data_IF_851978534814
#
_entry.id   IF_851978534814
#
_cell.length_a   1.000
_cell.length_b   1.000
_cell.length_c   1.000
_cell.angle_alpha   90.00
_cell.angle_beta   90.00
_cell.angle_gamma   90.00
#
_symmetry.space_group_name_H-M   'P 1'
#
loop_
_entity.id
_entity.type
_entity.pdbx_description
1 polymer ?
#
# COMPACT_ATOMS: atom_id res chain seq x y z
N UNK A 1 -15.22 0.31 -51.32
CA UNK A 1 -15.04 0.02 -50.44
C UNK A 1 -13.69 -0.25 -49.64
N UNK A 2 -13.57 0.69 -48.76
CA UNK A 2 -11.84 0.49 -48.12
C UNK A 2 -12.10 0.98 -46.96
N UNK A 3 -11.84 -0.30 -46.12
CA UNK A 3 -11.89 -0.45 -44.98
C UNK A 3 -10.81 0.57 -43.93
N UNK A 4 -11.43 1.87 -43.24
CA UNK A 4 -11.05 2.20 -42.47
C UNK A 4 -10.58 1.31 -40.68
N UNK A 5 -8.98 0.93 -40.43
CA UNK A 5 -8.49 0.07 -39.80
C UNK A 5 -8.71 1.02 -38.33
N UNK A 6 -9.27 1.08 -37.51
CA UNK A 6 -9.17 1.68 -35.92
C UNK A 6 -8.00 0.99 -35.12
N UNK A 7 -6.83 1.86 -35.66
CA UNK A 7 -6.00 1.47 -34.07
C UNK A 7 -6.13 1.69 -33.13
N UNK A 8 -7.26 0.68 -32.39
CA UNK A 8 -7.18 1.11 -31.15
C UNK A 8 -5.73 1.44 -29.80
N UNK A 9 -4.72 2.48 -30.09
CA UNK A 9 -3.90 3.00 -29.33
C UNK A 9 -4.29 2.45 -27.72
N UNK A 10 -4.13 1.65 -26.76
CA UNK A 10 -4.30 1.24 -25.62
C UNK A 10 -3.05 1.89 -25.26
N UNK A 11 -3.69 3.46 -24.52
CA UNK A 11 -2.62 3.75 -23.61
C UNK A 11 -2.26 3.46 -22.29
N UNK A 12 -1.24 2.69 -22.56
CA UNK A 12 -0.86 2.50 -20.88
C UNK A 12 -0.56 3.48 -20.42
N UNK A 13 -1.26 3.79 -19.39
CA UNK A 13 -1.30 4.84 -18.62
C UNK A 13 -0.09 4.19 -17.30
N UNK A 14 0.93 4.16 -17.16
CA UNK A 14 2.06 3.53 -16.68
C UNK A 14 1.69 4.97 -15.30
N UNK A 15 0.92 4.36 -14.12
CA UNK A 15 0.55 5.05 -13.40
C UNK A 15 1.80 5.34 -12.24
N UNK A 16 2.31 6.39 -12.57
CA UNK A 16 3.55 7.04 -11.90
C UNK A 16 2.13 7.67 -10.46
N UNK A 17 3.55 7.34 -9.45
CA UNK A 17 2.96 7.52 -8.48
C UNK A 17 1.75 8.79 -7.93
N UNK A 18 0.43 8.61 -7.15
CA UNK A 18 -0.25 10.01 -7.26
C UNK A 18 0.28 10.63 -6.15
N UNK A 19 0.91 11.85 -5.93
CA UNK A 19 1.51 12.38 -4.89
C UNK A 19 0.03 13.24 -4.65
N UNK A 20 -0.88 12.85 -4.21
CA UNK A 20 -2.07 13.22 -3.31
C UNK A 20 -3.02 12.42 -2.73
N UNK A 21 -4.13 11.91 -3.41
CA UNK A 21 -4.73 11.51 -3.06
C UNK A 21 -5.46 10.08 -3.76
N UNK A 22 -6.08 9.06 -3.14
CA UNK A 22 -6.52 8.06 -3.91
C UNK A 22 -7.36 7.28 -3.81
N UNK A 23 -8.53 6.82 -4.67
CA UNK A 23 -10.07 6.44 -4.33
C UNK A 23 -9.88 4.87 -3.99
N UNK A 24 -10.57 4.07 -3.18
CA UNK A 24 -10.60 2.72 -3.10
C UNK A 24 -11.02 1.72 -4.36
N UNK A 25 -11.44 1.07 -4.03
CA UNK A 25 -12.06 0.20 -5.56
C UNK A 25 -13.15 0.13 -5.40
N UNK A 26 -14.18 0.26 -4.15
CA UNK A 26 -15.48 0.45 -4.07
C UNK A 26 -15.93 2.18 -3.95
N UNK A 27 -15.48 2.95 -4.04
CA UNK A 27 -15.51 4.21 -4.21
C UNK A 27 -15.64 4.84 -2.47
N UNK A 28 -16.10 4.05 -1.95
CA UNK A 28 -16.42 4.88 0.05
C UNK A 28 -15.38 5.31 0.44
N UNK A 29 -13.99 5.44 -0.02
CA UNK A 29 -12.70 5.88 0.96
C UNK A 29 -11.91 6.95 -0.16
N UNK A 30 -11.50 7.85 0.13
CA UNK A 30 -10.43 8.90 -0.41
C UNK A 30 -9.05 8.36 0.66
N UNK A 31 -8.15 7.74 0.19
CA UNK A 31 -6.75 7.99 1.26
C UNK A 31 -6.38 9.36 0.43
N UNK A 32 -5.13 9.87 1.58
CA UNK A 32 -4.30 11.12 1.39
C UNK A 32 -3.19 11.29 2.04
N UNK A 33 -2.34 11.47 1.12
CA UNK A 33 -0.69 12.12 2.05
C UNK A 33 -0.87 14.00 2.26
N UNK A 34 -1.15 13.68 3.65
CA UNK A 34 -1.20 15.19 4.11
C UNK A 34 0.43 15.44 5.11
N UNK A 35 0.25 16.72 5.14
CA UNK A 35 1.41 17.46 6.82
C UNK A 35 3.09 17.21 5.42
N UNK A 36 2.96 17.19 4.14
CA UNK A 36 4.09 17.00 3.31
C UNK A 36 3.98 15.69 3.09
N UNK A 37 3.26 14.84 3.28
CA UNK A 37 3.60 13.48 3.12
C UNK A 37 3.51 12.45 4.20
N UNK A 38 3.75 13.34 5.48
CA UNK A 38 4.28 12.60 7.16
C UNK A 38 3.01 11.93 7.38
N UNK A 39 2.16 12.21 6.66
CA UNK A 39 0.38 11.84 7.41
C UNK A 39 -0.34 10.98 6.70
N UNK A 40 -0.89 9.90 6.65
CA UNK A 40 -2.19 9.19 6.50
C UNK A 40 -3.42 9.50 6.66
N UNK A 41 -4.10 10.40 5.83
CA UNK A 41 -5.39 10.62 5.95
C UNK A 41 -6.63 9.73 5.07
N UNK A 42 -7.68 9.09 5.70
CA UNK A 42 -8.41 8.64 5.27
C UNK A 42 -9.91 9.61 5.61
N UNK A 43 -10.45 9.15 4.56
CA UNK A 43 -11.83 10.17 4.18
C UNK A 43 -12.60 9.54 3.77
N UNK A 44 -14.50 9.81 3.96
CA UNK A 44 -15.75 9.03 3.92
C UNK A 44 -15.51 9.98 2.22
N UNK A 45 -15.19 8.71 1.16
CA UNK A 45 -16.13 9.40 -0.15
C UNK A 45 -17.25 10.32 -0.92
N UNK A 46 -17.96 10.08 0.15
CA UNK A 46 -19.44 10.74 -0.09
C UNK A 46 -19.63 12.07 0.95
N UNK A 47 -19.08 12.36 1.88
CA UNK A 47 -19.10 13.24 2.76
C UNK A 47 -17.88 14.35 2.19
N UNK A 48 -16.91 13.37 2.26
CA UNK A 48 -15.53 14.09 2.29
C UNK A 48 -15.49 14.14 3.92
N UNK A 49 -15.20 13.96 4.69
CA UNK A 49 -14.88 14.12 6.36
C UNK A 49 -14.34 13.17 6.10
N UNK A 50 -13.03 13.53 6.90
CA UNK A 50 -11.70 12.50 7.84
C UNK A 50 -12.05 12.27 8.78
N UNK A 51 -12.30 10.42 8.34
CA UNK A 51 -12.47 9.40 9.31
C UNK A 51 -10.98 8.52 10.32
N UNK A 52 -9.66 8.59 9.40
CA UNK A 52 -8.60 8.37 9.84
C UNK A 52 -7.75 9.84 9.97
N UNK A 53 -6.88 9.49 10.63
CA UNK A 53 -5.41 10.24 10.50
C UNK A 53 -4.49 9.33 11.52
N UNK A 54 -3.28 9.50 10.77
CA UNK A 54 -2.21 8.26 11.39
C UNK A 54 -0.89 8.85 10.88
N UNK A 55 0.10 9.55 11.58
CA UNK A 55 1.51 9.68 11.32
C UNK A 55 2.46 8.19 10.63
N UNK A 56 3.10 9.06 9.30
CA UNK A 56 3.91 7.45 9.14
C UNK A 56 4.90 7.41 9.82
N UNK A 57 5.34 6.13 10.39
CA UNK A 57 6.43 5.95 11.46
C UNK A 57 6.91 4.65 10.96
N UNK A 58 8.03 4.16 10.27
CA UNK A 58 8.96 3.38 10.29
C UNK A 58 8.94 2.48 11.18
N UNK A 59 9.06 1.45 10.81
CA UNK A 59 9.48 0.08 12.00
C UNK A 59 10.22 0.39 13.27
N UNK A 60 11.08 1.31 12.67
CA UNK A 60 12.17 1.57 13.51
C UNK A 60 11.98 3.01 14.67
N UNK A 61 10.48 2.99 14.66
CA UNK A 61 10.22 4.54 15.41
C UNK A 61 10.33 6.04 14.87
N UNK A 62 11.17 5.87 13.46
CA UNK A 62 11.42 7.31 12.94
C UNK A 62 10.30 8.06 11.92
N UNK A 63 10.35 8.81 12.42
CA UNK A 63 9.23 9.78 11.40
C UNK A 63 9.47 9.09 10.19
N UNK A 64 8.25 9.51 9.24
CA UNK A 64 8.98 8.99 7.25
C UNK A 64 7.73 9.55 6.84
N UNK A 65 8.19 9.75 5.39
CA UNK A 65 7.43 10.24 4.12
C UNK A 65 6.56 9.35 3.26
N UNK A 66 5.73 9.60 2.71
CA UNK A 66 4.84 8.73 1.91
C UNK A 66 5.59 8.89 0.56
N UNK A 67 6.22 8.40 -0.10
CA UNK A 67 6.93 7.92 -1.66
C UNK A 67 6.00 7.43 -2.68
N UNK A 68 5.43 6.89 -2.26
CA UNK A 68 3.83 6.44 -2.94
C UNK A 68 2.34 6.04 -2.27
N UNK A 69 1.12 5.98 -3.23
CA UNK A 69 -0.04 5.77 -2.19
C UNK A 69 -0.79 4.99 -3.37
N UNK A 70 -1.16 4.10 -3.53
CA UNK A 70 -2.38 3.59 -4.50
C UNK A 70 -3.47 2.59 -4.02
N UNK A 71 -4.42 2.61 -4.37
CA UNK A 71 -5.26 1.93 -3.84
C UNK A 71 -4.96 0.34 -3.98
N UNK A 72 -5.82 -0.73 -3.56
CA UNK A 72 -5.50 -2.33 -4.23
C UNK A 72 -7.11 -2.55 -3.88
N UNK A 73 -7.69 -2.37 -4.38
CA UNK A 73 -9.18 -2.64 -4.74
C UNK A 73 -10.07 -4.09 -4.39
N UNK A 74 -8.59 -5.29 -5.12
CA UNK A 74 -8.62 -6.88 -4.31
C UNK A 74 -8.25 -7.27 -3.58
N UNK A 75 -7.94 -6.44 -2.04
CA UNK A 75 -7.44 -6.37 -1.02
C UNK A 75 -8.28 -5.77 -0.16
N UNK A 76 -9.12 -4.57 -0.78
CA UNK A 76 -9.82 -3.30 0.03
C UNK A 76 -9.24 -3.06 0.95
N UNK A 77 -7.92 -2.66 0.41
CA UNK A 77 -6.31 -1.51 0.93
C UNK A 77 -5.81 -0.43 0.25
N UNK A 78 -5.44 -0.05 1.21
CA UNK A 78 -4.64 1.16 0.98
C UNK A 78 -3.03 0.54 0.86
N UNK A 79 -2.20 0.96 -0.52
CA UNK A 79 -0.79 0.25 0.42
C UNK A 79 0.25 1.89 0.11
N UNK A 80 0.97 1.96 1.07
CA UNK A 80 1.82 3.05 1.23
C UNK A 80 3.23 2.44 0.89
N UNK A 81 4.14 3.12 0.34
CA UNK A 81 5.40 3.24 0.38
C UNK A 81 6.18 4.32 1.33
N UNK A 82 7.26 4.03 2.52
CA UNK A 82 8.16 4.55 3.12
C UNK A 82 9.33 4.96 2.42
N UNK A 83 9.00 6.37 2.29
CA UNK A 83 10.66 7.38 1.20
C UNK A 83 11.51 6.81 2.39
N UNK A 84 12.88 6.03 1.93
CA UNK A 84 14.16 6.12 2.14
C UNK A 84 13.98 4.82 2.75
N UNK A 85 12.85 4.17 3.50
CA UNK A 85 12.93 2.79 4.52
C UNK A 85 12.36 1.81 3.17
N UNK A 86 13.26 0.73 4.06
CA UNK A 86 12.91 -0.53 3.14
C UNK A 86 11.05 -1.09 3.48
N UNK A 87 10.57 -0.50 3.67
CA UNK A 87 8.88 -0.79 4.03
C UNK A 87 7.82 -0.58 3.69
N UNK A 88 6.67 -1.04 3.30
CA UNK A 88 5.59 -0.50 2.98
C UNK A 88 4.24 -1.29 4.33
N UNK A 89 3.57 -0.58 4.32
CA UNK A 89 2.11 -0.57 4.71
C UNK A 89 0.87 -0.49 3.87
N UNK A 90 0.24 -2.02 4.24
CA UNK A 90 -0.92 -2.17 3.84
C UNK A 90 -2.03 -1.44 4.78
N UNK A 91 -2.74 -0.65 4.86
CA UNK A 91 -3.89 -0.31 6.04
C UNK A 91 -5.38 -0.81 4.86
N UNK A 92 -5.98 -1.39 6.38
CA UNK A 92 -6.91 -2.36 5.27
C UNK A 92 -8.47 -1.30 5.44
N UNK A 93 -9.52 -1.75 4.76
CA UNK A 93 -10.50 -1.12 4.42
C UNK A 93 -11.74 -1.96 4.94
N UNK A 94 -11.65 -2.63 5.38
CA UNK A 94 -12.49 -4.44 5.85
C UNK A 94 -12.41 -4.25 7.34
N UNK A 95 -13.71 -3.58 7.63
CA UNK A 95 -14.19 -3.51 9.26
C UNK A 95 -13.72 -5.00 10.28
N UNK A 96 -13.57 -5.87 9.24
CA UNK A 96 -13.17 -7.70 9.83
C UNK A 96 -11.38 -7.89 9.51
N UNK A 97 -10.64 -6.78 9.37
CA UNK A 97 -9.10 -7.25 9.07
C UNK A 97 -8.83 -7.37 10.12
N UNK A 98 -7.17 -8.33 9.98
CA UNK A 98 -6.58 -8.27 11.25
C UNK A 98 -6.86 -9.93 11.97
N UNK A 99 -6.26 -9.86 13.18
CA UNK A 99 -5.47 -8.97 13.83
C UNK A 99 -3.71 -9.21 13.04
N UNK A 100 -3.49 -7.69 13.02
CA UNK A 100 -2.01 -7.35 12.50
C UNK A 100 -0.85 -7.49 13.23
N UNK A 101 0.08 -7.90 13.63
CA UNK A 101 0.81 -8.26 14.74
C UNK A 101 1.99 -7.28 13.95
N UNK A 102 3.39 -6.52 14.92
CA UNK A 102 4.19 -6.53 14.70
C UNK A 102 5.48 -7.16 15.09
N UNK A 103 4.81 -8.02 14.82
CA UNK A 103 6.84 -8.82 14.67
C UNK A 103 6.11 -10.47 14.91
N UNK A 104 7.05 -11.64 14.64
CA UNK A 104 6.99 -12.97 15.24
C UNK A 104 6.35 -13.26 16.56
N UNK A 105 5.11 -13.66 16.48
CA UNK A 105 4.01 -14.00 18.14
C UNK A 105 4.73 -15.38 17.73
N UNK A 106 5.63 -15.37 19.44
CA UNK A 106 6.65 -16.66 19.62
C UNK A 106 5.56 -17.44 20.51
N UNK A 107 4.46 -17.14 21.41
CA UNK A 107 3.91 -18.15 22.01
C UNK A 107 2.24 -18.14 22.04
N UNK A 108 1.72 -19.15 21.02
CA UNK A 108 0.15 -19.51 21.23
C UNK A 108 -0.26 -20.38 22.32
N UNK A 109 0.31 -19.80 24.05
CA UNK A 109 0.20 -20.22 25.12
C UNK A 109 -1.05 -19.62 25.46
N UNK A 110 -2.29 -19.84 25.79
CA UNK A 110 -3.29 -19.62 25.87
C UNK A 110 -3.29 -18.71 27.59
N UNK A 111 -3.09 -17.48 27.79
CA UNK A 111 -2.85 -16.84 28.77
C UNK A 111 -1.82 -15.73 28.64
N UNK A 112 -0.66 -15.83 27.62
CA UNK A 112 0.90 -15.53 27.83
C UNK A 112 0.68 -14.25 26.52
N UNK A 113 0.19 -13.55 26.79
CA UNK A 113 0.10 -12.16 25.61
C UNK A 113 1.23 -11.42 25.68
N UNK A 114 1.57 -12.18 24.81
CA UNK A 114 2.93 -10.64 24.05
C UNK A 114 2.30 -10.34 23.38
N UNK A 115 1.52 -8.91 23.62
CA UNK A 115 0.91 -8.58 22.75
C UNK A 115 2.14 -7.13 22.58
N UNK A 116 2.62 -7.57 21.34
CA UNK A 116 2.77 -6.56 20.36
C UNK A 116 1.57 -5.75 19.80
N UNK A 117 1.36 -5.05 20.12
CA UNK A 117 0.00 -3.99 20.22
C UNK A 117 -0.73 -4.69 18.81
N UNK A 118 -1.54 -5.33 18.35
CA UNK A 118 -2.24 -5.67 17.23
C UNK A 118 -3.59 -4.86 16.98
N UNK A 119 -3.46 -4.28 15.73
CA UNK A 119 -4.12 -4.04 14.59
C UNK A 119 -5.00 -4.95 14.40
N UNK A 120 -6.55 -4.30 14.36
CA UNK A 120 -7.35 -4.54 13.64
C UNK A 120 -8.45 -3.96 13.29
N UNK A 121 -9.80 -4.84 12.16
CA UNK A 121 -10.16 -3.44 11.81
C UNK A 121 -10.23 -2.58 10.63
N UNK A 122 -11.26 -1.45 10.62
CA UNK A 122 -10.94 -0.44 9.38
C UNK A 122 -9.70 0.35 10.14
N UNK A 123 -9.23 0.39 9.07
CA UNK A 123 -7.96 1.52 8.96
C UNK A 123 -6.86 0.53 9.86
N UNK A 124 -7.12 -0.88 10.05
CA UNK A 124 -5.83 -1.53 11.12
C UNK A 124 -4.78 -1.63 9.63
N UNK A 125 -3.57 -1.47 10.69
CA UNK A 125 -2.30 -0.92 9.53
C UNK A 125 -1.65 -2.72 9.75
N UNK A 126 -1.06 -3.37 8.25
CA UNK A 126 0.18 -3.70 7.97
C UNK A 126 1.32 -3.76 8.03
N UNK A 127 2.07 -3.71 8.49
CA UNK A 127 3.94 -3.76 8.21
C UNK A 127 4.53 -4.90 7.13
N UNK A 128 4.53 -4.16 6.15
CA UNK A 128 5.35 -5.47 4.76
C UNK A 128 7.45 -4.77 4.67
N UNK A 129 7.77 -5.20 5.57
CA UNK A 129 9.32 -5.08 5.04
C UNK A 129 9.52 -5.85 3.69
N UNK A 130 10.53 -4.87 3.30
CA UNK A 130 11.07 -5.74 1.66
C UNK A 130 12.36 -5.25 1.72
N UNK A 131 13.44 -5.95 0.80
CA UNK A 131 15.03 -5.59 0.78
C UNK A 131 15.65 -4.42 0.51
N UNK A 132 14.63 -3.32 -0.14
CA UNK A 132 15.29 -2.07 -0.04
C UNK A 132 14.37 -0.96 -0.56
N UNK A 133 14.04 0.04 0.12
CA UNK A 133 13.25 1.18 -0.09
C UNK A 133 13.09 1.22 -1.87
N UNK A 134 11.71 1.87 -2.02
CA UNK A 134 11.00 1.98 -3.38
C UNK A 134 10.23 3.33 -3.38
N UNK A 135 10.55 3.56 -4.82
CA UNK A 135 10.27 5.27 -4.34
C UNK A 135 8.77 5.27 -5.55
N UNK A 136 8.17 4.23 -5.80
CA UNK A 136 6.83 4.63 -6.83
C UNK A 136 6.14 3.25 -6.77
N UNK A 137 5.00 2.44 -6.23
CA UNK A 137 3.95 1.44 -6.79
C UNK A 137 2.60 1.79 -7.84
N UNK A 138 3.10 0.50 -8.26
CA UNK A 138 1.63 0.30 -9.22
C UNK A 138 1.04 -1.10 -9.34
N UNK A 139 -0.30 -1.06 -9.10
CA UNK A 139 -0.87 -2.52 -9.03
C UNK A 139 0.03 -3.43 -10.25
N UNK A 140 -0.17 -4.71 -9.57
CA UNK A 140 0.28 -5.93 -10.96
C UNK A 140 -1.10 -6.30 -11.11
N UNK A 141 -1.32 -6.42 -12.76
CA UNK A 141 -2.28 -6.38 -13.56
C UNK A 141 -2.92 -8.42 -13.31
N UNK A 142 -3.51 -8.80 -13.20
CA UNK A 142 -3.93 -9.84 -13.02
C UNK A 142 -3.58 -10.97 -11.96
N UNK A 143 -2.63 -10.04 -10.64
CA UNK A 143 -2.54 -10.13 -9.84
C UNK A 143 -2.77 -9.69 -8.38
N UNK A 144 -4.12 -10.10 -7.87
CA UNK A 144 -4.73 -9.90 -7.09
C UNK A 144 -3.98 -9.39 -5.15
N UNK A 145 -3.20 -9.91 -4.93
CA UNK A 145 -1.74 -10.06 -3.99
C UNK A 145 -0.26 -9.34 -3.97
N UNK A 146 -0.27 -9.04 -5.41
CA UNK A 146 0.99 -8.49 -5.59
C UNK A 146 0.83 -7.27 -6.65
N UNK A 147 1.82 -6.59 -5.96
CA UNK A 147 1.95 -4.85 -6.34
C UNK A 147 3.64 -4.66 -6.57
N UNK A 148 3.73 -3.83 -7.60
CA UNK A 148 5.48 -3.50 -8.22
C UNK A 148 5.72 -2.48 -7.64
N UNK A 149 6.93 -2.40 -7.15
CA UNK A 149 7.89 -1.17 -6.48
C UNK A 149 9.04 -0.80 -7.22
N UNK A 150 8.93 0.65 -7.43
CA UNK A 150 10.06 1.10 -8.34
C UNK A 150 11.34 1.38 -7.77
N UNK A 151 12.83 0.89 -7.67
CA UNK A 151 13.65 1.78 -6.99
C UNK A 151 13.83 2.60 -7.23
N UNK A 152 15.11 3.76 -6.63
CA UNK A 152 16.03 4.44 -7.10
C UNK A 152 16.37 4.80 -8.42
N UNK A 153 17.19 2.97 -7.97
CA UNK A 153 17.92 2.80 -10.01
C UNK A 153 17.06 2.27 -11.17
N UNK A 154 15.89 1.97 -11.12
CA UNK A 154 14.63 1.85 -11.70
C UNK A 154 14.59 0.28 -11.39
N UNK A 155 15.62 -0.46 -11.04
CA UNK A 155 15.22 -2.31 -10.64
C UNK A 155 13.52 -1.92 -10.07
N UNK A 156 12.81 -3.25 -10.53
CA UNK A 156 11.55 -3.47 -10.10
C UNK A 156 11.27 -4.10 -9.24
N UNK A 157 10.78 -4.21 -7.39
CA UNK A 157 10.35 -5.51 -6.56
C UNK A 157 8.80 -5.94 -7.05
N UNK A 158 8.73 -7.16 -7.37
CA UNK A 158 7.41 -7.77 -7.03
C UNK A 158 7.38 -8.15 -5.30
N UNK A 159 6.23 -7.40 -4.68
CA UNK A 159 5.69 -7.68 -3.33
C UNK A 159 4.61 -8.18 -3.65
N UNK A 160 4.67 -9.64 -2.56
CA UNK A 160 3.38 -10.06 -2.22
C UNK A 160 2.66 -9.74 -1.21
N UNK A 161 1.62 -8.95 -1.13
CA UNK A 161 0.77 -8.64 0.33
C UNK A 161 0.13 -9.65 1.01
N UNK A 162 -0.01 -10.74 0.63
CA UNK A 162 -0.56 -12.07 1.38
C UNK A 162 0.76 -12.48 2.28
N UNK A 163 1.87 -12.88 1.53
CA UNK A 163 3.09 -13.60 2.62
C UNK A 163 4.07 -12.08 2.80
N UNK A 164 3.51 -10.72 3.07
CA UNK A 164 4.55 -9.57 2.93
C UNK A 164 5.65 -10.15 2.90
N UNK A 165 6.09 -10.53 1.72
CA UNK A 165 7.67 -10.18 1.04
C UNK A 165 7.90 -9.41 -0.34
N UNK A 166 9.00 -9.05 -0.76
CA UNK A 166 9.53 -9.35 -2.04
C UNK A 166 9.58 -10.97 -2.41
N UNK A 167 8.96 -10.99 -3.68
CA UNK A 167 8.98 -12.51 -4.18
C UNK A 167 10.15 -12.29 -5.54
N UNK A 168 10.44 -11.33 -6.38
CA UNK A 168 11.42 -10.91 -7.77
C UNK A 168 11.61 -9.64 -7.40
N UNK A 169 12.37 -9.47 -8.59
CA UNK A 169 13.48 -8.39 -8.77
C UNK A 169 13.50 -8.24 -9.88
N UNK A 170 12.87 -7.38 -10.71
CA UNK A 170 12.77 -7.18 -12.31
C UNK A 170 13.33 -6.18 -12.63
N UNK A 171 14.71 -6.37 -13.84
CA UNK A 171 15.22 -5.47 -13.95
C UNK A 171 15.00 -4.04 -14.58
N UNK A 172 15.31 -2.43 -15.09
CA UNK A 172 14.49 -1.56 -15.18
C UNK A 172 13.93 -1.71 -16.61
N UNK A 173 13.02 -1.52 -16.99
CA UNK A 173 12.42 -1.22 -18.13
C UNK A 173 13.05 -0.29 -19.35
#
# INVERSE_FOLDING_TARGET
MRLFAFILAALAVAAGAALGQVTSGDGAWIGRLEAGGHELVIAEAASGADTHRRALVSRDGTVARGAALIAVPARRSFVIALEGFPELWEVALDPGAGPFHDGFVHSYEAGMEESLAAEEGLFARQRIVIDAPVTGLAPMPGKRYAVVGTRADGRRAVINLAVKREIAVLPPE
#
